data_IF_265773548654
#
_entry.id   IF_265773548654
#
_cell.length_a   1.000
_cell.length_b   1.000
_cell.length_c   1.000
_cell.angle_alpha   90.00
_cell.angle_beta   90.00
_cell.angle_gamma   90.00
#
_symmetry.space_group_name_H-M   'P 1'
#
loop_
_entity.id
_entity.type
_entity.pdbx_description
1 polymer ?
#
# COMPACT_ATOMS: atom_id res chain seq x y z
N UNK A 1 -29.60 -23.92 -12.03
CA UNK A 1 -28.79 -23.78 -11.16
C UNK A 1 -29.12 -22.62 -10.34
N UNK A 2 -30.10 -22.84 -8.92
CA UNK A 2 -30.54 -22.28 -8.22
C UNK A 2 -29.45 -21.07 -7.57
N UNK A 3 -29.20 -20.27 -8.22
CA UNK A 3 -27.90 -19.08 -8.33
C UNK A 3 -28.32 -18.04 -6.52
N UNK A 4 -27.32 -17.96 -6.05
CA UNK A 4 -27.76 -17.36 -4.74
C UNK A 4 -26.58 -16.43 -4.56
N UNK A 5 -26.86 -14.65 -4.39
CA UNK A 5 -26.41 -14.34 -4.19
C UNK A 5 -26.14 -13.24 -2.54
N UNK A 6 -24.73 -12.91 -2.24
CA UNK A 6 -24.78 -12.30 -0.75
C UNK A 6 -24.74 -13.62 0.23
N UNK A 7 -24.25 -12.12 1.44
CA UNK A 7 -23.94 -11.06 1.36
C UNK A 7 -22.85 -10.91 0.68
N UNK A 8 -22.24 -9.91 0.65
CA UNK A 8 -20.69 -9.39 -0.02
C UNK A 8 -19.91 -9.28 1.39
N UNK A 9 -20.48 -9.76 2.41
CA UNK A 9 -19.40 -9.49 4.07
C UNK A 9 -20.32 -10.80 4.88
N UNK A 10 -19.89 -10.53 6.25
CA UNK A 10 -20.41 -11.38 7.17
C UNK A 10 -21.73 -11.39 7.45
N UNK A 11 -22.25 -10.64 7.18
CA UNK A 11 -23.99 -10.03 7.14
C UNK A 11 -24.21 -8.95 5.80
N UNK A 12 -25.48 -9.13 5.78
CA UNK A 12 -26.33 -7.88 4.85
C UNK A 12 -27.33 -8.70 4.24
N UNK A 13 -27.69 -7.76 3.39
CA UNK A 13 -28.66 -8.42 2.39
C UNK A 13 -28.72 -9.39 0.98
N UNK A 14 -29.27 -10.25 0.73
CA UNK A 14 -28.97 -11.58 -0.15
C UNK A 14 -29.97 -12.24 -0.67
N UNK A 15 -30.04 -12.56 -1.37
CA UNK A 15 -31.11 -13.43 -1.84
C UNK A 15 -30.89 -14.56 -3.16
N UNK A 16 -31.99 -15.14 -3.94
CA UNK A 16 -31.77 -15.42 -4.91
C UNK A 16 -31.49 -14.44 -6.28
N UNK A 17 -31.03 -15.12 -6.97
CA UNK A 17 -30.02 -14.67 -8.60
C UNK A 17 -30.14 -15.43 -9.46
N UNK A 18 -30.50 -14.30 -10.55
CA UNK A 18 -30.97 -14.61 -12.46
C UNK A 18 -29.84 -14.41 -13.13
N UNK A 19 -28.92 -14.91 -13.41
CA UNK A 19 -27.90 -14.21 -14.69
C UNK A 19 -28.54 -14.69 -16.20
N UNK A 20 -27.96 -13.64 -16.84
CA UNK A 20 -28.05 -13.83 -17.94
C UNK A 20 -27.24 -14.53 -19.32
N UNK A 21 -26.81 -15.03 -19.62
CA UNK A 21 -25.62 -15.83 -20.50
C UNK A 21 -25.63 -15.06 -21.98
N UNK A 22 -24.78 -14.97 -23.09
CA UNK A 22 -24.40 -14.76 -24.05
C UNK A 22 -23.51 -15.92 -24.50
N UNK A 23 -23.89 -16.00 -25.96
CA UNK A 23 -23.05 -17.00 -26.55
C UNK A 23 -21.89 -16.29 -27.27
N UNK A 24 -21.03 -15.97 -26.71
CA UNK A 24 -19.44 -14.99 -27.74
C UNK A 24 -19.31 -15.44 -29.05
N UNK A 25 -19.00 -16.82 -29.00
CA UNK A 25 -18.35 -17.50 -30.39
C UNK A 25 -19.02 -17.20 -31.59
N UNK A 26 -17.96 -16.88 -31.89
CA UNK A 26 -18.25 -16.24 -33.59
C UNK A 26 -18.18 -17.87 -34.61
N UNK A 27 -17.58 -18.44 -34.20
CA UNK A 27 -17.46 -19.45 -35.38
C UNK A 27 -18.20 -20.73 -34.73
N UNK A 28 -19.11 -20.70 -33.93
CA UNK A 28 -19.66 -22.10 -33.59
C UNK A 28 -20.91 -21.33 -32.83
N UNK A 29 -22.09 -22.40 -33.35
CA UNK A 29 -23.46 -21.87 -32.82
C UNK A 29 -23.51 -22.13 -31.54
N UNK A 30 -24.40 -21.57 -30.81
CA UNK A 30 -24.66 -21.76 -29.26
C UNK A 30 -24.95 -23.49 -29.50
N UNK A 31 -25.04 -23.98 -28.01
CA UNK A 31 -25.46 -25.60 -28.02
C UNK A 31 -26.71 -25.29 -27.09
N UNK A 32 -27.60 -26.55 -27.99
CA UNK A 32 -29.00 -26.46 -27.86
C UNK A 32 -29.01 -26.71 -26.30
N UNK A 33 -28.19 -27.26 -25.40
CA UNK A 33 -28.42 -27.09 -24.03
C UNK A 33 -27.54 -26.22 -23.08
N UNK A 34 -27.90 -25.43 -22.81
CA UNK A 34 -27.00 -24.45 -22.17
C UNK A 34 -26.22 -24.98 -20.68
N UNK A 35 -24.63 -24.77 -20.60
CA UNK A 35 -23.82 -25.47 -19.48
C UNK A 35 -22.88 -24.21 -19.35
N UNK A 36 -22.86 -24.15 -17.42
CA UNK A 36 -21.83 -22.92 -17.59
C UNK A 36 -20.87 -23.29 -17.56
N UNK A 37 -19.90 -24.72 -17.84
CA UNK A 37 -18.50 -24.36 -17.67
C UNK A 37 -17.97 -24.29 -18.81
N UNK A 38 -19.23 -24.06 -19.84
CA UNK A 38 -18.26 -23.85 -21.41
C UNK A 38 -18.15 -22.21 -21.18
N UNK A 39 -17.02 -21.91 -21.78
CA UNK A 39 -15.97 -20.94 -21.64
C UNK A 39 -16.84 -19.86 -22.76
N UNK A 40 -17.62 -20.43 -23.75
CA UNK A 40 -18.10 -19.47 -24.50
C UNK A 40 -19.48 -18.67 -24.58
N UNK A 41 -20.45 -19.48 -22.80
CA UNK A 41 -20.94 -18.85 -22.10
C UNK A 41 -20.16 -17.72 -21.39
N UNK A 42 -20.71 -16.29 -21.63
CA UNK A 42 -20.50 -15.01 -20.98
C UNK A 42 -21.35 -14.46 -20.55
N UNK A 43 -21.60 -14.41 -18.93
CA UNK A 43 -22.55 -13.60 -18.25
C UNK A 43 -22.56 -11.80 -18.62
N UNK A 44 -23.35 -11.54 -19.25
CA UNK A 44 -23.46 -10.04 -19.43
C UNK A 44 -23.91 -9.45 -18.08
N UNK A 45 -25.12 -9.92 -17.32
CA UNK A 45 -26.17 -9.28 -16.96
C UNK A 45 -26.80 -10.21 -15.38
N UNK A 46 -26.60 -9.41 -14.47
CA UNK A 46 -27.40 -10.39 -13.18
C UNK A 46 -28.81 -9.80 -12.84
N UNK A 47 -29.76 -10.06 -12.17
CA UNK A 47 -30.80 -9.95 -10.88
C UNK A 47 -31.08 -10.58 -9.94
N UNK A 48 -30.30 -9.85 -8.65
CA UNK A 48 -30.77 -10.44 -7.61
C UNK A 48 -31.71 -9.94 -6.74
N UNK A 49 -32.55 -10.45 -6.37
CA UNK A 49 -33.88 -10.47 -5.94
C UNK A 49 -33.66 -10.59 -4.18
N UNK A 50 -33.00 -9.10 -3.45
CA UNK A 50 -33.00 -9.43 -2.50
C UNK A 50 -34.04 -9.47 -1.17
N UNK A 51 -34.16 -10.39 -0.62
CA UNK A 51 -35.34 -10.91 -0.29
C UNK A 51 -34.85 -11.26 1.20
N UNK A 52 -33.69 -11.54 1.53
CA UNK A 52 -33.34 -11.49 2.93
C UNK A 52 -31.97 -11.24 3.35
N UNK A 53 -31.49 -10.79 5.02
CA UNK A 53 -30.64 -10.15 5.57
C UNK A 53 -30.04 -11.27 5.95
N UNK A 54 -28.77 -11.66 6.06
CA UNK A 54 -28.25 -12.57 6.77
C UNK A 54 -27.67 -11.94 8.18
N UNK A 55 -27.48 -12.95 9.11
CA UNK A 55 -26.95 -12.22 10.63
C UNK A 55 -25.87 -12.82 10.90
N UNK A 56 -24.81 -12.27 11.77
CA UNK A 56 -23.69 -12.66 12.45
C UNK A 56 -24.29 -14.32 12.76
N UNK A 57 -24.66 -14.98 13.28
CA UNK A 57 -25.30 -16.22 13.54
C UNK A 57 -25.54 -17.18 12.39
N UNK A 58 -25.65 -16.40 11.12
CA UNK A 58 -25.23 -17.47 10.23
C UNK A 58 -27.25 -17.64 9.36
N UNK A 59 -28.21 -16.73 10.48
CA UNK A 59 -29.43 -17.06 9.67
C UNK A 59 -30.01 -16.71 8.85
N UNK A 60 -30.54 -16.65 8.02
CA UNK A 60 -31.35 -15.59 6.83
C UNK A 60 -33.06 -14.96 6.97
N UNK A 61 -33.31 -13.92 8.08
CA UNK A 61 -34.05 -13.04 8.24
C UNK A 61 -34.56 -12.24 6.70
N UNK A 62 -36.16 -12.70 6.38
CA UNK A 62 -37.02 -11.80 5.44
C UNK A 62 -36.28 -10.35 5.45
N UNK A 63 -35.98 -9.67 4.57
CA UNK A 63 -35.72 -8.45 4.64
C UNK A 63 -36.99 -7.88 4.70
N UNK A 64 -37.24 -6.23 5.42
CA UNK A 64 -37.94 -5.53 5.91
C UNK A 64 -38.39 -4.50 4.61
N UNK A 65 -37.52 -4.85 3.49
CA UNK A 65 -37.65 -4.04 2.68
C UNK A 65 -36.99 -4.86 1.29
N UNK A 66 -37.80 -5.63 0.68
CA UNK A 66 -37.06 -5.89 -0.56
C UNK A 66 -37.13 -5.27 -1.77
N UNK A 67 -35.91 -5.75 -2.40
CA UNK A 67 -35.17 -4.73 -3.89
C UNK A 67 -35.53 -5.90 -4.71
N UNK A 68 -34.82 -5.42 -6.18
CA UNK A 68 -34.03 -6.28 -7.23
C UNK A 68 -32.54 -5.43 -7.55
N UNK A 69 -31.82 -5.79 -6.80
CA UNK A 69 -30.59 -5.74 -7.50
C UNK A 69 -29.54 -6.13 -8.69
N UNK A 70 -29.59 -5.28 -9.56
CA UNK A 70 -29.24 -5.43 -11.22
C UNK A 70 -27.98 -5.35 -11.59
N UNK A 71 -27.07 -5.97 -12.03
CA UNK A 71 -26.06 -5.55 -12.24
C UNK A 71 -25.57 -5.95 -14.07
N UNK A 72 -25.01 -4.88 -14.64
CA UNK A 72 -24.99 -4.99 -15.94
C UNK A 72 -23.24 -4.91 -16.14
N UNK A 73 -22.56 -6.13 -16.59
CA UNK A 73 -21.03 -6.18 -17.42
C UNK A 73 -21.17 -4.89 -18.35
N UNK A 74 -20.82 -4.12 -18.48
CA UNK A 74 -20.77 -2.56 -19.36
C UNK A 74 -19.82 -3.39 -20.36
N UNK A 75 -18.48 -4.00 -20.02
CA UNK A 75 -17.37 -3.76 -21.15
C UNK A 75 -17.73 -5.15 -21.68
N UNK A 76 -18.29 -6.45 -20.77
CA UNK A 76 -18.82 -7.65 -21.56
C UNK A 76 -20.01 -7.61 -22.68
N UNK A 77 -20.90 -6.35 -21.64
CA UNK A 77 -22.02 -6.19 -23.15
C UNK A 77 -21.95 -5.90 -24.49
N UNK A 78 -20.57 -4.55 -24.07
CA UNK A 78 -19.99 -3.61 -25.19
C UNK A 78 -19.44 -5.01 -26.31
N UNK A 79 -18.38 -5.63 -25.89
CA UNK A 79 -17.89 -6.22 -26.62
C UNK A 79 -19.00 -7.37 -27.29
N UNK A 80 -19.89 -8.00 -26.72
CA UNK A 80 -20.72 -8.79 -27.09
C UNK A 80 -21.64 -7.71 -28.20
N UNK A 81 -21.96 -7.14 -27.59
CA UNK A 81 -22.55 -6.15 -28.90
C UNK A 81 -21.55 -5.87 -30.11
N UNK A 82 -20.49 -5.74 -30.13
CA UNK A 82 -19.37 -5.50 -30.77
C UNK A 82 -19.28 -6.60 -32.03
N UNK A 83 -19.62 -7.72 -31.45
CA UNK A 83 -19.04 -9.52 -32.36
C UNK A 83 -17.58 -10.10 -31.62
N UNK A 84 -17.22 -9.17 -30.29
CA UNK A 84 -15.72 -9.61 -30.08
C UNK A 84 -15.80 -10.96 -28.75
N UNK A 85 -14.86 -11.82 -29.31
CA UNK A 85 -14.85 -12.99 -27.90
C UNK A 85 -13.99 -12.97 -27.03
N UNK A 86 -13.81 -11.51 -26.75
CA UNK A 86 -12.61 -11.27 -25.64
C UNK A 86 -12.56 -9.54 -25.26
N UNK A 87 -13.79 -8.89 -24.08
CA UNK A 87 -13.85 -7.73 -23.95
C UNK A 87 -12.38 -6.75 -23.27
N UNK A 88 -10.95 -7.24 -23.05
CA UNK A 88 -9.96 -6.70 -23.82
C UNK A 88 -10.28 -5.98 -25.48
N UNK A 89 -10.93 -6.83 -25.76
CA UNK A 89 -10.37 -5.87 -27.68
C UNK A 89 -11.34 -5.23 -27.51
N UNK A 90 -12.42 -4.86 -26.44
CA UNK A 90 -13.31 -3.17 -26.77
C UNK A 90 -12.05 -2.39 -26.48
N UNK A 91 -13.42 -0.75 -26.53
CA UNK A 91 -12.24 0.70 -26.61
C UNK A 91 -11.75 0.76 -25.26
N UNK A 92 -12.84 0.03 -24.44
CA UNK A 92 -12.70 0.42 -22.81
C UNK A 92 -10.82 -0.34 -22.42
N UNK A 93 -10.42 -0.95 -23.33
CA UNK A 93 -8.99 -1.37 -22.88
C UNK A 93 -7.93 -1.23 -24.45
N UNK A 94 -8.69 -1.46 -25.44
CA UNK A 94 -7.89 -1.52 -26.43
C UNK A 94 -6.85 -0.53 -26.66
N UNK A 95 -7.02 0.48 -26.27
CA UNK A 95 -5.72 1.86 -26.46
C UNK A 95 -5.00 1.38 -25.52
N UNK A 96 -5.23 0.77 -24.57
CA UNK A 96 -4.28 0.84 -23.29
C UNK A 96 -3.04 -0.72 -23.70
N UNK A 97 -3.94 -1.74 -24.20
CA UNK A 97 -3.55 -2.36 -24.81
C UNK A 97 -2.47 -2.35 -26.10
N UNK A 98 -2.92 -1.39 -26.71
CA UNK A 98 -2.00 -1.10 -27.50
C UNK A 98 -0.91 0.01 -27.60
N UNK A 99 -0.99 0.56 -26.29
CA UNK A 99 -0.16 1.11 -25.66
C UNK A 99 1.09 0.11 -24.84
N UNK A 100 0.89 -0.60 -24.73
CA UNK A 100 1.45 -1.48 -23.86
C UNK A 100 2.37 -2.20 -24.87
N UNK A 101 1.80 -2.77 -26.34
CA UNK A 101 2.70 -3.22 -27.08
C UNK A 101 3.51 -2.69 -27.57
N UNK A 102 3.32 -1.21 -27.92
CA UNK A 102 3.83 0.22 -28.59
C UNK A 102 5.41 -0.03 -28.15
N UNK A 103 4.84 0.15 -26.20
CA UNK A 103 6.36 0.39 -25.37
C UNK A 103 7.05 -0.87 -25.15
N UNK A 104 6.31 -1.80 -25.28
CA UNK A 104 7.27 -3.08 -24.98
C UNK A 104 8.56 -3.57 -26.42
N UNK A 105 9.89 -4.18 -25.94
CA UNK A 105 10.41 -3.99 -26.58
C UNK A 105 10.55 -5.59 -26.90
N UNK A 106 10.33 -6.11 -27.90
CA UNK A 106 10.59 -7.04 -28.28
C UNK A 106 9.20 -8.44 -28.56
N UNK A 107 7.87 -7.66 -27.81
CA UNK A 107 6.61 -8.37 -27.60
C UNK A 107 5.53 -7.54 -28.16
N UNK A 108 5.35 -7.60 -29.61
CA UNK A 108 4.15 -7.10 -30.61
C UNK A 108 3.34 -7.61 -30.69
N UNK A 109 2.83 -8.91 -30.25
CA UNK A 109 0.97 -9.01 -30.05
C UNK A 109 0.28 -9.07 -29.54
N UNK A 110 -0.50 -8.94 -28.82
CA UNK A 110 -1.49 -9.36 -27.41
C UNK A 110 -2.49 -10.77 -27.40
N UNK A 111 -2.14 -11.62 -28.76
CA UNK A 111 -2.80 -12.91 -28.95
C UNK A 111 -3.04 -13.54 -27.58
N UNK A 112 -4.48 -12.66 -26.62
CA UNK A 112 -4.78 -12.79 -25.29
C UNK A 112 -3.96 -13.53 -24.60
N UNK A 113 -2.42 -12.50 -24.18
CA UNK A 113 -1.94 -12.77 -22.82
C UNK A 113 -2.49 -12.47 -22.06
N UNK A 114 -2.15 -13.32 -20.96
CA UNK A 114 -2.66 -12.52 -19.26
C UNK A 114 -1.60 -11.46 -18.85
N UNK A 115 -0.44 -11.40 -19.66
CA UNK A 115 0.14 -10.49 -18.85
C UNK A 115 -0.43 -9.60 -19.21
N UNK A 116 -0.50 -9.20 -20.50
CA UNK A 116 -0.91 -7.78 -21.00
C UNK A 116 -1.93 -7.41 -20.46
N UNK A 117 -3.18 -8.15 -20.44
CA UNK A 117 -4.63 -8.09 -19.56
C UNK A 117 -4.33 -7.70 -18.10
N UNK A 118 -3.24 -8.31 -17.29
CA UNK A 118 -3.29 -7.75 -16.13
C UNK A 118 -2.83 -6.80 -15.95
N UNK A 119 -1.25 -6.15 -16.85
CA UNK A 119 -1.12 -4.77 -16.56
C UNK A 119 -2.13 -3.50 -17.10
N UNK A 120 -2.97 -3.71 -18.43
CA UNK A 120 -3.90 -3.10 -18.58
C UNK A 120 -5.02 -2.76 -17.54
N UNK A 121 -5.38 -4.13 -16.75
CA UNK A 121 -6.50 -3.85 -16.37
C UNK A 121 -6.18 -3.02 -14.65
N UNK A 122 -4.72 -3.59 -14.14
CA UNK A 122 -4.59 -2.71 -12.74
C UNK A 122 -4.18 -1.37 -13.02
N UNK A 123 -3.38 -0.99 -14.09
CA UNK A 123 -3.34 0.27 -14.30
C UNK A 123 -4.62 0.73 -14.68
N UNK A 124 -5.43 0.90 -15.16
CA UNK A 124 -6.59 1.30 -15.58
C UNK A 124 -7.16 1.27 -14.43
N UNK A 125 -7.48 0.07 -13.37
CA UNK A 125 -7.93 0.32 -11.64
C UNK A 125 -7.37 0.87 -10.88
N UNK A 126 -5.93 1.28 -11.05
CA UNK A 126 -5.22 1.85 -10.01
C UNK A 126 -5.44 3.95 -10.46
N UNK A 127 -5.36 4.04 -11.67
CA UNK A 127 -6.05 5.71 -12.23
C UNK A 127 -7.01 5.63 -11.10
N UNK A 128 -8.02 5.13 -11.71
CA UNK A 128 -9.48 5.82 -10.94
C UNK A 128 -9.18 5.77 -9.40
N UNK A 129 -8.63 4.28 -8.59
CA UNK A 129 -8.47 4.46 -7.38
C UNK A 129 -7.57 5.82 -6.53
N UNK A 130 -6.57 6.08 -7.58
CA UNK A 130 -5.94 7.76 -7.31
C UNK A 130 -6.48 8.51 -7.34
N UNK A 131 -6.90 8.74 -8.37
CA UNK A 131 -7.83 10.11 -8.87
C UNK A 131 -9.01 10.39 -7.49
N UNK A 132 -9.62 9.12 -7.27
CA UNK A 132 -10.62 9.68 -5.24
C UNK A 132 -10.04 9.65 -4.13
N UNK A 133 -8.27 10.18 -4.80
CA UNK A 133 -7.45 10.31 -3.25
C UNK A 133 -6.93 9.49 -2.56
N UNK A 134 -7.04 8.08 -3.08
CA UNK A 134 -6.36 6.78 -2.60
C UNK A 134 -4.68 6.62 -3.21
N UNK A 135 -3.90 6.94 -1.86
CA UNK A 135 -2.19 6.49 -2.35
C UNK A 135 -1.85 5.25 -1.68
N UNK A 136 -0.81 4.66 -2.69
CA UNK A 136 -0.23 3.64 -2.39
C UNK A 136 0.30 3.48 -0.59
N UNK A 137 -0.49 2.73 0.15
CA UNK A 137 0.59 2.59 1.52
C UNK A 137 0.57 1.16 1.70
N UNK A 138 0.66 0.72 3.12
CA UNK A 138 1.28 -0.50 3.53
C UNK A 138 -1.05 -0.97 4.23
N UNK A 139 -1.45 -0.44 4.64
CA UNK A 139 -2.67 -0.60 5.05
C UNK A 139 -3.80 -0.33 4.24
N UNK A 140 -5.21 -1.34 4.06
CA UNK A 140 -6.63 -0.84 3.85
C UNK A 140 -6.83 -0.39 2.26
N UNK A 141 -7.30 0.78 1.70
CA UNK A 141 -7.42 0.94 0.28
C UNK A 141 -6.01 1.24 -0.23
N UNK A 142 -5.03 2.02 0.51
CA UNK A 142 -3.65 2.11 0.10
C UNK A 142 -2.92 1.15 -0.21
N UNK A 143 -3.12 -0.14 0.42
CA UNK A 143 -2.46 -1.69 0.37
C UNK A 143 -3.02 -2.28 -0.90
N UNK A 144 -4.19 -2.25 -1.41
CA UNK A 144 -5.17 -2.17 -2.45
C UNK A 144 -4.38 -1.40 -4.17
N UNK A 145 -4.42 0.04 -3.76
CA UNK A 145 -3.82 0.02 -5.05
C UNK A 145 -2.19 -0.39 -5.20
N UNK A 146 -1.49 0.10 -4.07
CA UNK A 146 -0.17 -0.81 -4.01
C UNK A 146 -0.09 -1.97 -4.44
N UNK A 147 -1.11 -2.72 -4.31
CA UNK A 147 -1.03 -4.48 -4.89
C UNK A 147 -1.32 -4.42 -6.38
N UNK A 148 -2.07 -3.13 -6.55
CA UNK A 148 -2.61 -3.64 -8.53
C UNK A 148 -0.98 -2.99 -9.06
N UNK A 149 -0.55 -1.78 -8.34
CA UNK A 149 0.72 -1.07 -9.21
C UNK A 149 1.47 -1.79 -9.31
N UNK A 150 2.33 -2.86 -8.10
CA UNK A 150 3.58 -3.70 -7.87
C UNK A 150 3.21 -5.11 -8.70
N UNK A 151 1.91 -5.63 -9.20
CA UNK A 151 1.83 -6.97 -10.21
C UNK A 151 1.66 -6.43 -11.25
N UNK A 152 1.30 -4.97 -12.15
CA UNK A 152 1.09 -4.63 -13.08
C UNK A 152 2.82 -4.68 -13.91
N UNK A 153 3.93 -3.85 -12.31
CA UNK A 153 4.84 -3.49 -12.71
C UNK A 153 5.67 -4.73 -12.47
N UNK A 154 5.20 -6.47 -11.82
CA UNK A 154 6.35 -7.70 -12.21
C UNK A 154 5.44 -8.19 -13.30
N UNK A 155 4.46 -7.85 -13.72
CA UNK A 155 4.05 -8.29 -15.06
C UNK A 155 4.86 -7.78 -16.52
N UNK A 156 4.86 -6.57 -16.46
CA UNK A 156 6.01 -5.62 -17.38
C UNK A 156 7.15 -6.16 -17.38
N UNK A 157 7.55 -5.94 -16.48
CA UNK A 157 9.39 -6.95 -16.38
C UNK A 157 9.38 -7.93 -16.85
N UNK A 158 8.65 -8.95 -17.17
CA UNK A 158 8.17 -9.96 -17.73
C UNK A 158 8.43 -10.21 -19.46
N UNK A 159 7.71 -8.66 -19.61
CA UNK A 159 7.74 -8.67 -21.29
C UNK A 159 8.54 -7.22 -21.55
N UNK A 160 9.91 -7.34 -20.88
CA UNK A 160 10.33 -6.44 -21.06
C UNK A 160 10.38 -4.90 -20.90
N UNK A 161 9.20 -4.17 -20.45
CA UNK A 161 8.58 -3.16 -20.00
C UNK A 161 9.76 -2.48 -18.58
N UNK A 162 9.83 -1.62 -18.83
CA UNK A 162 10.62 -0.48 -17.55
C UNK A 162 9.99 0.98 -17.95
N UNK A 163 10.29 1.63 -16.39
CA UNK A 163 9.63 3.05 -16.50
C UNK A 163 8.37 3.01 -17.22
N UNK A 164 7.17 2.71 -17.22
CA UNK A 164 6.29 1.98 -18.13
C UNK A 164 4.64 2.38 -17.83
N UNK A 165 4.81 2.36 -16.42
CA UNK A 165 3.23 2.52 -15.87
C UNK A 165 2.34 4.17 -16.04
N UNK A 166 3.13 5.23 -15.70
CA UNK A 166 3.14 6.13 -16.01
C UNK A 166 2.44 6.34 -17.83
N UNK A 167 2.91 5.99 -18.76
CA UNK A 167 2.99 5.96 -19.53
C UNK A 167 2.06 4.99 -20.62
N UNK A 168 1.33 3.85 -19.76
CA UNK A 168 0.61 3.26 -20.13
C UNK A 168 -0.93 3.88 -19.35
N UNK A 169 -0.53 4.85 -18.39
CA UNK A 169 -2.01 5.41 -17.43
C UNK A 169 -1.99 6.53 -18.58
N UNK A 170 -1.40 7.09 -19.44
CA UNK A 170 -1.69 8.23 -20.76
C UNK A 170 -3.30 7.70 -21.25
N UNK A 171 -2.62 6.51 -21.74
CA UNK A 171 -4.02 5.57 -22.73
C UNK A 171 -5.31 5.23 -21.90
N UNK A 172 -5.16 5.85 -20.52
CA UNK A 172 -6.46 5.43 -19.61
C UNK A 172 -7.09 6.95 -19.49
N UNK A 173 -6.46 8.08 -19.37
CA UNK A 173 -6.82 9.18 -19.61
C UNK A 173 -7.58 9.77 -21.39
N UNK A 174 -6.62 9.37 -22.36
CA UNK A 174 -6.93 9.54 -23.55
C UNK A 174 -8.55 8.56 -23.49
N UNK A 175 -9.40 8.24 -22.61
CA UNK A 175 -10.25 6.96 -22.91
C UNK A 175 -11.74 7.64 -21.94
N UNK A 176 -10.90 8.29 -20.98
CA UNK A 176 -12.19 8.90 -19.94
C UNK A 176 -11.87 9.96 -19.41
N UNK A 177 -10.85 10.89 -19.73
CA UNK A 177 -11.05 12.31 -19.42
C UNK A 177 -11.77 13.43 -19.43
N UNK A 178 -12.16 13.16 -20.79
CA UNK A 178 -13.51 13.95 -20.87
C UNK A 178 -14.97 13.49 -20.38
N UNK A 179 -15.32 12.60 -19.64
CA UNK A 179 -16.12 11.92 -18.76
C UNK A 179 -15.89 11.98 -17.06
N UNK A 180 -14.78 12.16 -16.97
CA UNK A 180 -14.46 11.88 -15.36
C UNK A 180 -13.31 13.17 -14.77
N UNK A 181 -13.90 14.78 -14.55
CA UNK A 181 -13.39 15.33 -14.42
C UNK A 181 -12.07 15.65 -13.26
N UNK A 182 -12.17 14.37 -12.14
CA UNK A 182 -11.47 14.06 -11.13
C UNK A 182 -10.12 13.58 -11.88
N UNK A 183 -10.23 13.08 -13.27
CA UNK A 183 -9.25 12.04 -13.79
C UNK A 183 -8.48 13.61 -14.37
N UNK A 184 -9.00 14.73 -15.43
CA UNK A 184 -8.40 15.51 -15.97
C UNK A 184 -7.71 16.51 -14.30
N UNK A 185 -8.42 16.81 -13.54
CA UNK A 185 -7.83 17.62 -12.08
C UNK A 185 -6.10 17.06 -11.30
N UNK A 186 -6.50 15.55 -11.87
CA UNK A 186 -5.71 15.10 -10.81
C UNK A 186 -4.67 14.46 -11.66
N UNK A 187 -4.50 14.39 -13.21
CA UNK A 187 -3.89 13.40 -14.06
C UNK A 187 -2.06 13.77 -13.79
N UNK A 188 -1.40 14.71 -13.35
CA UNK A 188 -0.02 14.52 -12.74
C UNK A 188 0.59 13.97 -11.75
N UNK A 189 -0.65 13.98 -10.77
CA UNK A 189 -0.58 13.36 -9.69
C UNK A 189 -0.54 11.94 -9.16
N UNK A 190 -1.20 11.74 -10.14
CA UNK A 190 -1.97 10.46 -10.94
C UNK A 190 -0.50 10.10 -11.25
N UNK A 191 -0.06 10.73 -12.22
CA UNK A 191 1.36 10.04 -12.90
C UNK A 191 2.51 9.49 -12.21
N UNK A 192 2.43 10.79 -11.54
CA UNK A 192 3.71 11.03 -10.06
C UNK A 192 4.02 9.89 -9.25
N UNK A 193 2.66 9.51 -9.06
CA UNK A 193 2.12 8.38 -7.90
C UNK A 193 2.75 7.04 -8.41
N UNK A 194 2.30 6.46 -10.16
CA UNK A 194 2.22 5.75 -10.52
C UNK A 194 3.93 5.78 -10.65
N UNK A 195 4.75 6.06 -11.33
CA UNK A 195 6.19 6.60 -11.79
C UNK A 195 6.96 6.41 -10.54
N UNK A 196 6.53 6.99 -9.29
CA UNK A 196 7.04 6.95 -7.80
C UNK A 196 7.12 5.17 -7.15
N UNK A 197 5.81 5.19 -7.53
CA UNK A 197 5.49 3.64 -6.71
C UNK A 197 6.20 2.59 -7.48
N UNK A 198 6.14 2.39 -9.08
CA UNK A 198 7.01 1.62 -10.07
C UNK A 198 8.45 1.55 -9.27
N UNK A 199 9.30 2.80 -9.46
CA UNK A 199 10.61 3.13 -8.89
C UNK A 199 11.08 2.69 -7.83
N UNK A 200 10.01 2.94 -6.59
CA UNK A 200 10.48 2.27 -5.47
C UNK A 200 10.58 0.80 -5.51
N UNK A 201 9.06 0.80 -5.88
CA UNK A 201 9.13 -1.30 -6.26
C UNK A 201 10.06 -2.08 -7.11
N UNK A 202 10.89 -1.57 -8.03
CA UNK A 202 11.75 -1.94 -8.77
C UNK A 202 13.30 -2.12 -7.99
N UNK A 203 13.61 -0.77 -7.09
CA UNK A 203 14.72 -1.21 -6.53
C UNK A 203 14.54 -2.19 -5.41
N UNK A 204 13.60 -2.76 -4.72
CA UNK A 204 13.29 -3.62 -3.70
C UNK A 204 13.07 -5.50 -4.56
N UNK A 205 12.05 -5.20 -5.63
CA UNK A 205 12.16 -5.93 -6.69
C UNK A 205 13.37 -7.13 -6.59
N UNK A 206 14.44 -7.21 -7.09
CA UNK A 206 15.45 -7.88 -7.57
C UNK A 206 15.92 -8.25 -6.04
N UNK A 207 15.64 -7.79 -5.01
CA UNK A 207 16.20 -8.40 -3.35
C UNK A 207 14.94 -9.58 -3.12
N UNK A 208 14.09 -9.13 -3.20
CA UNK A 208 13.22 -9.87 -2.96
C UNK A 208 13.02 -11.26 -4.18
N UNK A 209 13.05 -10.97 -5.27
CA UNK A 209 13.40 -12.35 -6.13
C UNK A 209 14.25 -12.88 -5.97
N UNK A 210 15.51 -12.95 -5.56
CA UNK A 210 16.99 -13.18 -4.83
C UNK A 210 16.68 -14.18 -3.67
N UNK A 211 15.32 -14.07 -3.06
CA UNK A 211 15.09 -14.37 -1.91
C UNK A 211 14.31 -16.22 -2.57
N UNK A 212 14.02 -15.83 -3.54
CA UNK A 212 13.35 -17.19 -3.78
C UNK A 212 14.27 -18.34 -4.82
N UNK A 213 15.38 -16.95 -5.68
CA UNK A 213 16.36 -17.83 -6.44
C UNK A 213 17.12 -18.79 -5.57
N UNK A 214 17.61 -18.03 -4.42
CA UNK A 214 18.30 -18.59 -3.22
C UNK A 214 17.74 -20.09 -3.02
N UNK A 215 16.14 -20.26 -2.61
CA UNK A 215 15.57 -21.63 -2.74
C UNK A 215 15.56 -22.64 -3.66
N UNK A 216 15.55 -22.07 -4.88
CA UNK A 216 15.30 -22.86 -6.14
C UNK A 216 16.70 -23.22 -6.47
N UNK A 217 17.93 -22.38 -5.80
CA UNK A 217 19.30 -23.11 -6.45
C UNK A 217 19.71 -24.11 -4.54
N UNK A 218 19.00 -23.93 -3.54
CA UNK A 218 19.57 -25.02 -2.59
C UNK A 218 18.80 -26.06 -2.78
N UNK A 219 17.42 -26.21 -3.18
CA UNK A 219 16.85 -27.21 -3.73
C UNK A 219 17.53 -28.17 -5.13
N UNK A 220 18.11 -27.10 -5.71
CA UNK A 220 18.62 -27.92 -6.86
C UNK A 220 19.86 -28.86 -6.18
N UNK A 221 20.75 -27.78 -5.38
CA UNK A 221 22.02 -28.76 -4.40
C UNK A 221 21.65 -29.69 -4.02
N UNK A 222 20.83 -29.94 -3.15
CA UNK A 222 20.28 -30.96 -2.72
C UNK A 222 19.80 -32.22 -3.06
N UNK A 223 19.20 -32.00 -4.03
CA UNK A 223 18.89 -33.22 -5.16
C UNK A 223 19.73 -33.36 -6.27
N UNK A 224 21.05 -32.75 -6.84
CA UNK A 224 22.26 -33.20 -7.04
C UNK A 224 23.12 -34.02 -5.95
N UNK A 225 22.88 -33.21 -4.96
CA UNK A 225 23.56 -34.40 -3.83
C UNK A 225 22.61 -35.39 -3.22
N UNK A 226 21.71 -35.75 -3.55
CA UNK A 226 20.50 -37.06 -3.49
C UNK A 226 20.94 -38.22 -4.29
N UNK A 227 21.22 -37.77 -5.79
CA UNK A 227 21.09 -37.98 -6.95
C UNK A 227 22.45 -38.91 -7.22
N UNK A 228 23.75 -38.12 -6.85
CA UNK A 228 24.69 -38.54 -6.68
C UNK A 228 25.83 -38.39 -8.38
N UNK A 229 24.56 -37.10 -9.07
CA UNK A 229 24.98 -37.05 -10.07
C UNK A 229 26.01 -35.52 -10.02
N UNK A 230 26.76 -35.49 -11.15
CA UNK A 230 27.99 -34.54 -11.64
C UNK A 230 26.40 -32.75 -12.02
N UNK A 231 27.84 -31.52 -12.20
CA UNK A 231 26.83 -30.53 -12.45
C UNK A 231 26.09 -30.89 -13.44
N UNK A 232 25.21 -31.65 -14.41
CA UNK A 232 24.33 -31.62 -15.74
C UNK A 232 23.05 -32.57 -15.39
N UNK A 233 22.65 -31.90 -13.99
CA UNK A 233 21.29 -33.00 -13.73
C UNK A 233 20.13 -31.76 -14.69
N UNK A 234 19.18 -32.31 -15.09
CA UNK A 234 17.96 -31.76 -15.63
C UNK A 234 16.89 -31.18 -15.05
N UNK A 235 17.40 -29.90 -14.35
CA UNK A 235 16.22 -29.37 -13.02
C UNK A 235 14.77 -29.43 -13.82
N UNK A 236 14.68 -29.71 -14.81
CA UNK A 236 13.02 -29.17 -14.98
C UNK A 236 12.38 -30.80 -14.42
N UNK A 237 13.07 -31.45 -14.16
CA UNK A 237 12.49 -32.95 -13.24
C UNK A 237 12.43 -32.29 -11.83
N UNK A 238 12.57 -31.95 -11.79
CA UNK A 238 12.36 -31.56 -9.79
C UNK A 238 10.95 -31.11 -9.80
N UNK A 239 9.48 -31.66 -8.91
CA UNK A 239 8.80 -31.83 -8.55
C UNK A 239 8.35 -30.49 -8.04
N UNK A 240 9.15 -30.14 -6.75
CA UNK A 240 9.06 -28.76 -6.42
C UNK A 240 10.24 -28.52 -5.53
N UNK A 241 10.69 -26.76 -5.54
CA UNK A 241 11.79 -26.73 -5.08
C UNK A 241 11.24 -25.92 -3.34
N UNK A 242 11.05 -26.89 -3.05
CA UNK A 242 10.80 -26.60 -1.56
C UNK A 242 9.50 -26.31 -0.88
N UNK A 243 9.46 -25.24 0.48
CA UNK A 243 8.11 -24.16 0.44
C UNK A 243 8.69 -23.19 1.03
N UNK A 244 8.19 -21.77 0.58
CA UNK A 244 7.68 -20.83 1.60
C UNK A 244 6.97 -20.77 2.66
N UNK A 245 7.53 -20.68 3.86
CA UNK A 245 6.91 -20.67 5.40
C UNK A 245 6.53 -19.10 5.54
N UNK A 246 5.56 -18.97 5.98
CA UNK A 246 4.92 -17.91 6.94
C UNK A 246 5.79 -16.22 7.15
N UNK A 247 7.01 -17.02 7.91
CA UNK A 247 7.87 -16.07 8.54
C UNK A 247 8.64 -15.77 7.26
N UNK A 248 9.38 -16.05 6.08
CA UNK A 248 10.09 -15.49 5.12
C UNK A 248 8.71 -14.94 4.12
N UNK A 249 7.55 -15.52 3.80
CA UNK A 249 6.34 -14.71 2.91
C UNK A 249 6.39 -13.13 4.33
N UNK A 250 6.58 -13.10 5.18
CA UNK A 250 6.35 -12.06 6.39
C UNK A 250 7.73 -10.89 5.97
N UNK A 251 8.81 -11.21 6.23
CA UNK A 251 10.16 -11.00 5.45
C UNK A 251 10.02 -10.46 4.45
N UNK A 252 9.21 -10.82 3.35
CA UNK A 252 8.95 -10.28 2.14
C UNK A 252 8.53 -9.24 1.62
N UNK A 253 7.32 -9.20 2.46
CA UNK A 253 6.55 -8.23 2.61
C UNK A 253 6.88 -7.26 3.48
N UNK A 254 7.71 -7.66 4.38
CA UNK A 254 7.99 -6.44 5.60
C UNK A 254 9.12 -5.48 5.23
N UNK A 255 10.23 -6.22 4.53
CA UNK A 255 11.29 -5.66 4.06
C UNK A 255 11.74 -5.54 2.92
N UNK A 256 10.65 -5.93 1.98
CA UNK A 256 10.75 -5.86 0.26
C UNK A 256 9.31 -5.48 -0.50
N UNK A 257 8.87 -5.01 0.42
CA UNK A 257 7.23 -4.70 0.02
C UNK A 257 6.22 -5.36 -0.97
N UNK A 258 6.84 -6.76 -0.90
CA UNK A 258 6.16 -7.59 -1.83
C UNK A 258 5.22 -8.15 -1.04
N UNK A 259 3.88 -7.85 -1.87
CA UNK A 259 2.33 -8.23 -1.52
C UNK A 259 2.18 -9.50 -1.62
N UNK A 260 1.48 -9.67 -0.40
CA UNK A 260 1.55 -11.47 0.06
C UNK A 260 0.73 -12.29 -1.39
N UNK A 261 0.30 -11.62 -2.30
CA UNK A 261 -0.48 -12.04 -3.92
C UNK A 261 0.48 -12.42 -4.08
N UNK A 262 1.50 -11.92 -4.42
CA UNK A 262 2.67 -11.58 -5.68
C UNK A 262 3.35 -12.64 -4.76
N UNK A 263 4.10 -12.56 -3.53
CA UNK A 263 4.52 -14.11 -2.95
C UNK A 263 3.71 -15.31 -3.54
N UNK A 264 2.53 -15.50 -3.59
CA UNK A 264 1.79 -16.78 -3.54
C UNK A 264 1.77 -17.13 -5.28
N UNK A 265 1.90 -15.76 -6.00
CA UNK A 265 1.87 -16.22 -7.07
C UNK A 265 3.19 -16.38 -7.93
N UNK A 266 4.54 -16.16 -7.18
CA UNK A 266 5.44 -16.44 -7.71
C UNK A 266 5.75 -17.43 -7.08
N UNK A 267 5.45 -18.20 -6.17
CA UNK A 267 5.91 -18.94 -5.45
C UNK A 267 5.29 -20.07 -5.99
N UNK A 268 4.17 -19.80 -6.45
CA UNK A 268 3.01 -21.35 -7.94
C UNK A 268 4.05 -21.40 -8.74
N UNK A 269 4.23 -19.68 -9.51
CA UNK A 269 5.09 -19.59 -10.84
C UNK A 269 5.97 -20.51 -11.09
N UNK A 270 6.90 -20.67 -10.19
CA UNK A 270 8.60 -21.45 -9.71
C UNK A 270 8.02 -22.74 -9.07
N UNK A 271 6.50 -23.57 -9.28
CA UNK A 271 6.53 -24.98 -8.70
C UNK A 271 6.94 -24.86 -6.84
N UNK A 272 6.90 -24.14 -6.13
CA UNK A 272 7.25 -24.60 -4.61
C UNK A 272 5.82 -25.54 -3.90
N UNK A 273 5.79 -25.76 -3.41
CA UNK A 273 4.71 -26.61 -2.75
C UNK A 273 4.12 -25.48 -1.69
N UNK A 274 2.88 -25.36 -2.04
CA UNK A 274 2.33 -23.54 -1.65
C UNK A 274 0.68 -24.58 -1.21
N UNK A 275 0.68 -24.61 0.32
CA UNK A 275 -0.92 -24.95 1.19
C UNK A 275 -1.09 -23.00 1.53
N UNK A 276 -2.06 -22.82 0.56
CA UNK A 276 -2.23 -21.42 0.20
C UNK A 276 -3.09 -21.04 1.45
N UNK A 277 -3.87 -22.01 1.81
CA UNK A 277 -4.71 -21.47 3.32
C UNK A 277 -3.61 -21.71 4.78
N UNK A 278 -2.72 -22.27 4.66
CA UNK A 278 -1.65 -22.56 5.50
C UNK A 278 -0.80 -21.29 5.60
N UNK A 279 -0.11 -20.95 4.63
CA UNK A 279 0.90 -19.87 4.17
C UNK A 279 0.29 -18.88 4.83
N UNK A 280 -1.22 -18.28 4.39
CA UNK A 280 -1.74 -17.35 4.76
C UNK A 280 -2.08 -16.73 6.23
N UNK A 281 -2.51 -17.89 6.69
CA UNK A 281 -2.71 -17.89 8.34
C UNK A 281 -0.89 -18.05 8.96
N UNK A 282 -0.07 -18.49 8.20
CA UNK A 282 0.53 -18.61 9.00
C UNK A 282 2.24 -17.22 9.12
N UNK A 283 1.23 -16.05 7.96
CA UNK A 283 1.67 -15.09 7.59
C UNK A 283 1.01 -14.05 8.31
N UNK A 284 -0.31 -14.14 8.29
CA UNK A 284 -1.12 -13.33 9.22
C UNK A 284 -0.57 -13.54 10.54
N UNK A 285 -0.43 -14.80 11.61
CA UNK A 285 0.15 -14.75 12.52
C UNK A 285 1.73 -14.12 12.79
N UNK A 286 2.56 -14.10 11.96
CA UNK A 286 3.68 -13.42 11.47
C UNK A 286 3.58 -11.89 11.95
N UNK A 287 2.34 -11.41 11.07
CA UNK A 287 2.13 -10.01 10.96
C UNK A 287 1.53 -9.34 12.66
N UNK A 288 0.55 -10.40 12.75
CA UNK A 288 -0.28 -10.30 14.40
C UNK A 288 1.20 -10.26 15.69
N UNK A 289 1.99 -11.07 15.71
CA UNK A 289 3.02 -10.94 16.36
C UNK A 289 3.65 -9.28 16.39
N UNK A 290 4.23 -8.80 14.90
CA UNK A 290 4.58 -8.14 14.81
C UNK A 290 3.89 -6.63 15.23
N UNK A 291 2.68 -6.68 14.93
CA UNK A 291 1.90 -5.60 15.15
C UNK A 291 1.62 -5.59 16.71
N UNK A 292 1.76 -7.10 17.75
CA UNK A 292 1.78 -6.90 19.16
C UNK A 292 2.97 -6.28 19.35
N UNK A 293 4.60 -6.66 19.05
CA UNK A 293 5.33 -5.89 19.32
C UNK A 293 5.69 -4.60 19.25
N UNK A 294 4.83 -3.77 18.08
CA UNK A 294 4.62 -2.77 17.67
C UNK A 294 3.63 -1.69 18.94
N UNK A 295 2.78 -2.91 19.61
CA UNK A 295 1.60 -2.18 20.38
C UNK A 295 1.80 -2.48 22.18
N UNK A 296 2.66 -3.27 22.50
CA UNK A 296 3.16 -3.25 23.66
C UNK A 296 4.84 -2.14 23.32
N UNK A 297 4.94 -1.64 22.94
CA UNK A 297 5.79 -0.63 22.48
C UNK A 297 5.15 0.95 22.64
N UNK A 298 3.76 0.47 22.83
CA UNK A 298 2.83 1.74 22.98
C UNK A 298 2.12 1.74 24.11
N UNK A 299 2.17 0.33 24.55
CA UNK A 299 0.86 0.24 25.66
C UNK A 299 1.92 1.00 26.83
N UNK A 300 1.32 1.91 27.35
CA UNK A 300 1.92 3.05 28.04
C UNK A 300 2.53 4.02 27.97
N UNK A 301 2.15 4.52 26.48
CA UNK A 301 1.95 6.08 25.57
C UNK A 301 0.98 6.95 25.77
N UNK A 302 1.31 7.81 26.90
CA UNK A 302 0.33 9.24 27.30
C UNK A 302 -0.05 9.83 26.18
N UNK A 303 -0.68 11.03 25.84
CA UNK A 303 -0.67 11.86 25.06
C UNK A 303 0.46 12.64 24.29
N UNK A 304 0.76 13.08 23.33
CA UNK A 304 1.74 13.45 22.37
C UNK A 304 3.03 12.42 22.41
N UNK A 305 2.90 11.09 22.76
CA UNK A 305 3.64 9.92 22.65
C UNK A 305 4.84 9.90 23.67
N UNK A 306 4.76 10.03 24.86
CA UNK A 306 5.21 9.79 26.10
C UNK A 306 4.95 8.84 26.27
N UNK A 307 6.33 8.06 27.02
CA UNK A 307 5.64 6.66 27.73
C UNK A 307 5.50 6.96 29.21
N UNK A 308 5.93 8.25 29.61
CA UNK A 308 5.68 8.35 31.22
C UNK A 308 5.46 10.21 30.91
N UNK A 309 5.40 10.57 32.33
CA UNK A 309 5.22 12.03 33.13
C UNK A 309 7.08 12.44 33.60
N UNK A 310 7.84 11.34 33.48
CA UNK A 310 9.27 12.16 33.95
C UNK A 310 9.85 13.25 33.15
N UNK A 311 10.80 14.09 34.22
CA UNK A 311 11.41 15.21 34.13
C UNK A 311 12.07 14.52 32.51
N UNK A 312 12.66 13.58 32.29
CA UNK A 312 13.40 13.25 31.32
C UNK A 312 12.59 12.99 30.18
N UNK A 313 11.07 12.52 30.19
CA UNK A 313 10.75 12.30 29.06
C UNK A 313 10.05 13.56 28.94
N UNK A 314 9.82 14.49 29.88
CA UNK A 314 9.10 15.96 29.52
C UNK A 314 10.47 17.01 28.49
N UNK A 315 11.76 16.77 29.12
CA UNK A 315 13.12 16.97 28.17
C UNK A 315 12.83 16.64 26.81
N UNK A 316 12.85 15.38 26.69
CA UNK A 316 13.05 14.44 25.14
C UNK A 316 11.80 15.44 24.15
N UNK A 317 10.18 15.54 25.45
CA UNK A 317 9.08 15.87 24.49
C UNK A 317 9.29 17.35 24.04
N UNK A 318 9.93 18.09 24.61
CA UNK A 318 9.89 19.71 23.92
C UNK A 318 11.59 19.40 22.92
N UNK A 319 12.47 18.26 22.92
CA UNK A 319 13.64 18.48 22.25
C UNK A 319 12.70 17.70 20.82
N UNK A 320 11.68 17.22 20.94
CA UNK A 320 10.52 16.49 20.07
C UNK A 320 10.66 17.73 18.92
N UNK A 321 9.73 18.74 19.50
CA UNK A 321 9.10 20.52 18.79
C UNK A 321 10.65 20.95 18.50
N UNK A 322 11.55 20.75 18.74
CA UNK A 322 12.94 21.52 18.08
C UNK A 322 13.57 20.45 17.13
N UNK A 323 13.50 19.27 17.08
CA UNK A 323 13.62 18.45 16.48
C UNK A 323 12.70 18.81 15.00
N UNK A 324 11.71 18.94 15.23
CA UNK A 324 11.06 18.67 13.98
C UNK A 324 11.17 20.31 13.41
N UNK A 325 11.36 21.59 13.98
CA UNK A 325 11.36 23.02 13.54
C UNK A 325 12.81 22.66 12.56
N UNK A 326 13.76 21.79 13.08
CA UNK A 326 15.31 21.87 12.63
C UNK A 326 15.23 21.35 11.52
N UNK A 327 13.98 19.43 11.60
CA UNK A 327 14.43 19.25 9.99
C UNK A 327 13.39 19.87 8.75
N UNK A 328 12.16 20.93 9.53
CA UNK A 328 11.63 21.58 7.93
C UNK A 328 12.28 22.83 7.32
N UNK A 329 13.34 23.29 8.56
CA UNK A 329 14.95 24.45 8.14
C UNK A 329 15.55 23.63 7.09
N UNK A 330 15.93 22.42 7.31
CA UNK A 330 17.23 22.07 6.99
C UNK A 330 17.09 20.81 5.67
N UNK A 331 15.81 20.53 5.86
CA UNK A 331 15.47 19.90 5.04
C UNK A 331 14.07 20.14 3.71
N UNK A 332 13.03 21.28 4.28
CA UNK A 332 12.14 21.69 3.47
C UNK A 332 10.96 21.55 4.26
N UNK A 333 9.68 22.63 4.05
CA UNK A 333 8.50 22.91 4.83
C UNK A 333 7.31 21.72 4.76
N UNK A 334 8.29 20.57 3.69
CA UNK A 334 6.87 19.18 3.12
C UNK A 334 7.16 18.09 3.96
N UNK A 335 8.23 18.48 5.64
CA UNK A 335 8.11 17.51 6.41
C UNK A 335 7.52 17.47 7.52
N UNK A 336 6.79 16.35 7.72
CA UNK A 336 5.93 15.88 8.69
C UNK A 336 5.75 14.91 9.77
N UNK A 337 5.58 15.10 10.48
CA UNK A 337 5.64 14.18 11.61
C UNK A 337 4.82 13.08 11.23
N UNK A 338 5.60 11.60 11.17
CA UNK A 338 4.51 10.43 11.00
C UNK A 338 4.35 10.19 11.76
N UNK A 339 5.31 9.69 12.96
CA UNK A 339 5.12 9.25 14.48
C UNK A 339 6.37 9.49 15.74
N UNK A 340 5.71 9.19 17.11
CA UNK A 340 6.82 9.49 17.78
C UNK A 340 6.65 8.59 19.00
N UNK A 341 7.75 8.57 19.81
CA UNK A 341 7.98 7.78 20.94
C UNK A 341 8.65 7.90 21.59
N UNK A 342 8.70 8.66 23.00
CA UNK A 342 9.01 9.22 24.04
C UNK A 342 9.41 8.38 25.14
N UNK A 343 10.38 7.76 25.90
CA UNK A 343 11.03 7.04 26.80
C UNK A 343 12.09 7.95 27.61
N UNK A 344 11.85 7.72 29.47
CA UNK A 344 13.41 8.80 29.43
C UNK A 344 14.42 7.73 28.99
N UNK A 345 14.56 7.02 28.51
CA UNK A 345 16.05 6.39 27.60
C UNK A 345 15.84 6.61 26.31
N UNK A 346 15.43 7.67 25.36
CA UNK A 346 15.11 7.78 24.54
C UNK A 346 13.99 8.93 23.99
N UNK A 347 14.96 9.27 22.49
CA UNK A 347 13.83 9.86 21.96
C UNK A 347 13.68 9.01 20.67
N UNK A 348 12.26 8.62 19.73
CA UNK A 348 12.39 8.52 18.32
C UNK A 348 11.30 9.44 17.71
N UNK A 349 11.79 9.85 16.43
CA UNK A 349 11.23 11.05 15.91
C UNK A 349 11.07 10.28 14.57
N UNK A 350 10.06 10.59 13.79
CA UNK A 350 9.25 9.52 12.59
C UNK A 350 8.83 10.42 11.52
N UNK A 351 9.21 10.63 10.06
CA UNK A 351 8.97 11.78 9.33
C UNK A 351 9.08 11.47 8.23
N UNK A 352 8.59 12.32 7.01
CA UNK A 352 8.38 11.52 5.87
C UNK A 352 8.91 12.27 5.50
N UNK A 353 10.61 11.61 4.70
CA UNK A 353 11.75 11.72 3.79
C UNK A 353 12.11 10.97 2.98
N UNK A 354 12.31 10.45 1.47
CA UNK A 354 12.30 10.02 0.66
C UNK A 354 13.99 9.11 0.50
N UNK A 355 14.94 10.15 1.45
CA UNK A 355 16.12 9.18 0.94
C UNK A 355 17.00 9.69 2.70
N UNK A 356 17.91 8.71 2.61
CA UNK A 356 18.71 8.63 3.44
C UNK A 356 19.10 10.41 3.90
N UNK A 357 19.51 10.57 5.48
CA UNK A 357 20.11 11.60 5.66
C UNK A 357 21.30 11.76 5.25
N UNK A 358 22.08 12.60 4.72
CA UNK A 358 23.42 12.89 4.53
C UNK A 358 24.09 12.84 6.23
N UNK A 359 25.32 13.06 6.12
CA UNK A 359 26.23 13.19 7.51
C UNK A 359 26.21 14.47 8.25
N UNK A 360 26.14 14.99 6.84
CA UNK A 360 26.41 16.94 7.12
C UNK A 360 24.58 17.40 7.22
N UNK A 361 23.83 16.88 7.16
CA UNK A 361 22.33 17.42 7.33
C UNK A 361 22.29 17.00 9.11
N UNK A 362 22.31 15.43 9.27
CA UNK A 362 22.67 15.19 10.30
C UNK A 362 22.68 16.33 11.59
N UNK A 363 24.52 16.53 11.11
CA UNK A 363 25.35 17.06 11.71
C UNK A 363 24.75 18.99 11.88
N UNK A 364 24.45 19.29 10.61
CA UNK A 364 23.42 20.56 10.86
C UNK A 364 22.21 20.88 11.20
N UNK A 365 21.56 19.26 11.43
CA UNK A 365 19.98 19.45 12.75
C UNK A 365 20.80 19.67 13.77
N UNK A 366 21.48 18.62 14.68
CA UNK A 366 22.31 18.91 15.87
C UNK A 366 22.85 19.88 16.29
N UNK A 367 23.46 21.01 15.58
CA UNK A 367 23.85 22.19 15.46
C UNK A 367 22.85 22.94 15.59
N UNK A 368 21.81 23.23 15.02
CA UNK A 368 20.83 24.07 15.10
C UNK A 368 20.40 23.92 16.03
N UNK A 369 19.47 22.70 16.84
CA UNK A 369 18.83 22.67 17.79
C UNK A 369 19.81 22.63 18.67
N UNK A 370 21.24 22.51 19.07
CA UNK A 370 21.70 22.73 20.21
C UNK A 370 22.67 24.44 20.30
N UNK A 371 22.39 25.23 19.35
CA UNK A 371 22.47 26.49 19.32
C UNK A 371 21.07 27.37 20.09
N UNK A 372 19.86 26.75 19.12
CA UNK A 372 18.52 27.06 20.33
C UNK A 372 18.79 26.95 21.44
N UNK A 373 18.83 25.69 22.14
CA UNK A 373 19.03 25.32 23.61
C UNK A 373 19.93 26.06 24.35
N UNK A 374 21.02 26.75 23.70
CA UNK A 374 21.88 27.52 24.24
C UNK A 374 21.74 28.77 24.67
N UNK A 375 20.71 29.11 23.83
CA UNK A 375 19.65 30.72 23.76
C UNK A 375 18.60 30.48 24.86
N UNK A 376 18.55 29.45 25.67
CA UNK A 376 18.01 29.66 27.16
C UNK A 376 16.68 30.05 26.73
N UNK A 377 15.54 29.56 25.62
CA UNK A 377 14.30 29.75 25.30
C UNK A 377 13.39 29.30 25.97
N UNK A 378 12.40 30.29 26.45
CA UNK A 378 11.38 30.02 27.88
C UNK A 378 10.30 29.26 26.52
N UNK A 379 9.68 28.25 27.28
CA UNK A 379 8.53 27.61 26.59
C UNK A 379 7.41 28.26 27.04
N UNK A 380 6.46 28.42 26.55
CA UNK A 380 5.11 29.16 26.89
C UNK A 380 4.14 28.64 26.11
N UNK A 381 2.47 28.41 26.61
CA UNK A 381 1.53 28.06 25.77
C UNK A 381 0.31 28.90 26.37
N UNK A 382 -0.63 28.83 25.19
CA UNK A 382 -1.72 29.77 25.16
C UNK A 382 -2.75 28.73 24.40
N UNK A 383 -3.99 28.69 25.01
CA UNK A 383 -5.18 28.38 24.87
C UNK A 383 -6.33 28.92 23.66
N UNK A 384 -6.28 28.24 22.57
CA UNK A 384 -7.46 29.13 21.94
C UNK A 384 -8.30 28.21 20.35
N UNK A 385 -9.03 28.46 20.32
CA UNK A 385 -9.64 28.19 19.10
C UNK A 385 -8.90 27.06 18.23
N UNK A 386 -9.05 25.92 17.85
CA UNK A 386 -8.26 25.11 16.40
C UNK A 386 -8.14 26.20 15.36
N UNK A 387 -8.74 26.66 14.88
CA UNK A 387 -8.88 27.77 13.58
C UNK A 387 -8.00 28.77 13.53
N UNK A 388 -7.87 29.44 14.97
CA UNK A 388 -7.05 30.55 15.09
C UNK A 388 -5.81 29.73 15.52
N UNK A 389 -5.76 28.74 16.27
CA UNK A 389 -4.04 27.95 16.35
C UNK A 389 -3.42 28.34 14.72
N UNK A 390 -4.26 27.52 13.95
CA UNK A 390 -3.52 26.95 12.65
C UNK A 390 -3.48 28.62 11.91
N UNK A 391 -4.11 29.53 11.79
CA UNK A 391 -3.98 31.30 11.54
C UNK A 391 -2.56 31.62 12.17
N UNK A 392 -2.14 31.22 13.35
CA UNK A 392 -0.79 31.55 14.02
C UNK A 392 0.29 31.19 13.46
N UNK A 393 0.18 30.22 12.55
CA UNK A 393 1.14 29.29 12.05
C UNK A 393 1.60 28.36 13.13
N UNK A 394 0.95 28.04 13.89
CA UNK A 394 1.24 26.57 14.45
C UNK A 394 0.90 25.23 14.07
N UNK A 395 2.16 24.63 14.06
CA UNK A 395 2.01 23.06 13.74
C UNK A 395 0.97 22.64 13.99
N UNK A 396 0.18 21.39 13.53
CA UNK A 396 -0.62 20.39 13.65
C UNK A 396 -0.52 19.27 13.21
N UNK A 397 -0.66 18.19 13.81
CA UNK A 397 -0.95 17.27 13.22
C UNK A 397 -1.88 15.98 13.75
N UNK A 398 -2.61 15.59 12.87
CA UNK A 398 -3.91 14.50 13.22
C UNK A 398 -5.11 15.37 13.78
N UNK A 399 -5.69 16.15 12.70
CA UNK A 399 -6.44 17.06 13.14
C UNK A 399 -8.21 16.43 14.04
N UNK A 400 -8.21 15.00 13.71
CA UNK A 400 -9.30 13.98 14.13
C UNK A 400 -8.85 14.16 16.00
N UNK A 401 -7.71 14.25 16.48
CA UNK A 401 -7.58 13.88 17.63
C UNK A 401 -7.33 15.21 18.59
N UNK A 402 -7.49 16.42 17.70
CA UNK A 402 -7.32 17.47 18.99
C UNK A 402 -9.22 18.09 19.11
N UNK A 403 -9.59 18.31 20.41
CA UNK A 403 -10.52 19.26 20.84
C UNK A 403 -10.96 20.67 19.80
N UNK A 404 -11.51 20.96 20.23
CA UNK A 404 -11.82 22.78 19.30
C UNK A 404 -11.12 23.68 20.39
N UNK A 405 -10.91 23.56 21.31
CA UNK A 405 -9.77 24.46 21.98
C UNK A 405 -8.65 23.74 22.25
N UNK A 406 -7.62 24.30 21.94
CA UNK A 406 -6.23 23.39 21.67
C UNK A 406 -5.25 24.27 22.31
N UNK A 407 -4.33 23.61 23.35
CA UNK A 407 -3.08 24.35 23.71
C UNK A 407 -1.80 24.41 22.63
N UNK A 408 -1.15 25.36 22.12
CA UNK A 408 -0.56 25.81 21.18
C UNK A 408 0.85 25.97 21.86
N UNK A 409 1.97 25.12 22.20
CA UNK A 409 3.36 25.97 22.71
C UNK A 409 4.15 26.37 21.85
N UNK A 410 4.97 27.24 22.49
CA UNK A 410 5.94 27.83 21.83
C UNK A 410 7.52 27.72 22.42
N UNK A 411 8.66 27.67 21.84
CA UNK A 411 9.70 27.28 22.43
C UNK A 411 10.52 28.77 21.71
N UNK A 412 10.41 29.83 22.47
CA UNK A 412 10.74 30.99 21.99
C UNK A 412 9.89 31.56 21.20
N UNK A 413 10.79 32.12 20.09
CA UNK A 413 10.48 32.65 18.74
C UNK A 413 11.30 31.25 17.10
N UNK A 414 11.65 30.23 18.02
CA UNK A 414 11.92 29.15 17.28
C UNK A 414 10.75 27.72 16.65
N UNK A 415 10.06 27.57 17.63
CA UNK A 415 8.85 26.62 17.27
C UNK A 415 7.89 26.90 17.91
N UNK A 416 6.63 27.14 17.33
CA UNK A 416 5.29 26.38 17.54
C UNK A 416 4.47 25.41 17.28
N UNK A 417 4.14 24.93 18.17
CA UNK A 417 3.14 23.45 17.37
C UNK A 417 1.98 23.34 18.65
N UNK A 418 1.03 22.97 17.93
CA UNK A 418 -0.12 21.97 18.98
C UNK A 418 -0.03 21.17 19.47
N UNK A 419 0.00 20.75 21.18
CA UNK A 419 0.59 19.96 21.85
C UNK A 419 0.07 19.97 22.65
N UNK A 420 -0.76 18.62 23.58
CA UNK A 420 -1.22 18.40 24.78
C UNK A 420 -0.76 17.52 25.54
N UNK A 421 0.80 17.40 25.79
CA UNK A 421 1.97 16.99 26.60
C UNK A 421 3.02 17.66 27.33
N UNK A 422 3.27 17.41 28.38
CA UNK A 422 4.36 18.43 29.49
C UNK A 422 5.46 18.50 28.69
N UNK A 423 5.70 20.34 29.34
CA UNK A 423 7.05 20.59 28.34
C UNK A 423 8.01 21.39 29.72
N UNK A 424 9.23 21.41 29.44
CA UNK A 424 10.24 22.05 30.37
C UNK A 424 9.49 23.56 30.17
N UNK A 425 9.91 24.39 31.33
CA UNK A 425 9.79 25.86 31.09
C UNK A 425 10.64 26.86 30.65
N UNK A 426 11.93 25.72 30.45
CA UNK A 426 13.35 26.57 29.79
C UNK A 426 14.35 25.60 29.10
N UNK A 427 14.49 25.68 27.52
CA UNK A 427 15.59 25.25 26.97
C UNK A 427 16.87 24.65 27.92
N UNK A 428 17.12 25.71 28.75
CA UNK A 428 18.93 25.69 29.12
C UNK A 428 18.52 24.15 30.24
N UNK A 429 17.59 23.99 30.56
CA UNK A 429 17.57 22.04 31.43
C UNK A 429 17.40 21.12 30.48
N UNK A 430 17.48 21.11 29.13
CA UNK A 430 17.88 19.99 28.00
C UNK A 430 18.83 19.50 27.84
N UNK A 431 20.27 20.28 28.41
CA UNK A 431 21.39 19.67 28.24
C UNK A 431 22.22 19.37 26.50
N UNK A 432 22.80 18.71 26.55
CA UNK A 432 23.00 18.31 24.55
C UNK A 432 22.24 18.01 23.92
N UNK A 433 21.70 18.13 22.90
CA UNK A 433 20.47 17.29 21.63
C UNK A 433 21.95 16.46 20.95
N UNK A 434 21.87 14.88 20.93
CA UNK A 434 22.31 13.91 19.65
C UNK A 434 21.47 13.22 19.30
N UNK A 435 21.71 13.04 17.75
CA UNK A 435 21.08 12.06 17.26
C UNK A 435 22.12 10.97 17.47
N UNK A 436 21.32 9.50 17.70
CA UNK A 436 22.31 8.11 18.03
C UNK A 436 22.04 7.85 16.68
N UNK A 437 20.31 7.62 15.67
CA UNK A 437 20.99 6.56 15.20
C UNK A 437 19.83 7.39 13.68
N UNK A 438 19.72 7.13 12.51
CA UNK A 438 19.03 7.38 11.26
C UNK A 438 18.63 5.96 10.58
N UNK A 439 17.24 5.76 10.49
CA UNK A 439 16.90 4.63 9.72
C UNK A 439 15.52 4.53 9.10
N UNK A 440 15.63 3.76 8.29
CA UNK A 440 14.45 4.14 7.43
C UNK A 440 13.62 3.07 8.00
N UNK A 441 12.04 3.62 8.11
CA UNK A 441 11.60 2.85 8.29
C UNK A 441 10.26 1.81 7.83
N UNK A 442 9.73 2.77 6.73
CA UNK A 442 9.31 2.11 5.10
C UNK A 442 9.45 3.17 4.04
N UNK A 443 9.12 2.95 3.01
CA UNK A 443 9.72 3.95 2.00
C UNK A 443 8.68 4.64 2.07
N UNK A 444 9.43 6.28 1.91
CA UNK A 444 9.16 7.74 1.86
C UNK A 444 9.57 8.24 3.45
N UNK A 445 9.53 7.27 4.83
CA UNK A 445 9.47 7.43 6.09
C UNK A 445 10.41 6.70 6.55
N UNK A 446 11.53 8.18 7.51
CA UNK A 446 12.59 8.01 7.90
C UNK A 446 12.51 8.00 9.56
N UNK A 447 13.18 7.43 10.09
CA UNK A 447 12.89 7.82 11.96
C UNK A 447 14.54 7.66 12.47
N UNK A 448 14.73 9.12 13.44
CA UNK A 448 15.75 9.13 14.03
C UNK A 448 16.14 8.81 15.49
N UNK A 449 16.36 8.43 16.08
CA UNK A 449 16.82 8.00 17.46
C UNK A 449 17.63 9.19 17.77
N UNK A 450 17.30 10.21 19.00
CA UNK A 450 18.12 10.99 19.63
C UNK A 450 18.30 10.88 21.25
N UNK A 451 19.10 11.09 22.14
CA UNK A 451 19.31 11.50 23.57
C UNK A 451 19.57 13.35 23.30
N UNK A 452 19.90 13.20 24.90
CA UNK A 452 19.88 14.63 25.17
C UNK A 452 21.05 14.28 26.46
N UNK A 453 22.08 14.62 26.36
CA UNK A 453 23.67 14.39 27.22
C UNK A 453 24.05 15.58 28.11
#
# INVERSE_FOLDING_TARGET
KDNWWGPAGATGPCGPDTEMFYWKSQNTKPPKKFNPEDKNWVEIWNDVFMQYVKTKDGKFIEASQKNVDTGMGVERTVAVLNGLEDNYLGDSFKPIIEKILEISNGFKSYNNNERVRIIADHIKASVFIIAEGVTPSNTERGYVVRRLIRRAVRHGIKISLKDFTDKVAEAVFDIYEENYSELKENKEKILEVLRLEEKKFNETLDKGLRVFDKKVQSSIEEEIRRVGGTKNYDHTKIKSFGTISGKEAFLLYQSYGFPFELIEEEAKNRKFKVNIKKLKKDFESEQEKHQELSRTATKGKFAAGLADHSEQSTKYHTATHMLHKALKVILGEEVQQMGSNITPERLRFDFNFPRKLTNEEIKKIEDLINKEIKKKLRVSYEEMPYEKAIKSGALSYFRERYPPIVKVYSVGDYSKEICTGPHVENTSTMGKFKITKEEAVSAGVRRIKAILE
#
